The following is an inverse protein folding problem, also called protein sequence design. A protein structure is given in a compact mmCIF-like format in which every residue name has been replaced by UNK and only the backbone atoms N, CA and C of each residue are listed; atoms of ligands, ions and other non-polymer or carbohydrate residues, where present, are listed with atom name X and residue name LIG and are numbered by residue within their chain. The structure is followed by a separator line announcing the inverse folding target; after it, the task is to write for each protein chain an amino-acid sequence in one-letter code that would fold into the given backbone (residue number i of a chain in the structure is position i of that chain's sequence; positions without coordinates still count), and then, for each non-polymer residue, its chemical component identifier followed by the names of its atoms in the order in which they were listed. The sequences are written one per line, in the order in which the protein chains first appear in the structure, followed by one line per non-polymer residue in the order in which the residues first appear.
data_IF_387260323946
#
_entry.id   IF_387260323946
#
_cell.length_a   1.000
_cell.length_b   1.000
_cell.length_c   1.000
_cell.angle_alpha   90.00
_cell.angle_beta   90.00
_cell.angle_gamma   90.00
#
_symmetry.space_group_name_H-M   'P 1'
#
loop_
_entity.id
_entity.type
_entity.pdbx_description
1 polymer ?
#
# COMPACT_ATOMS: atom_id res chain seq x y z
N UNK A 1 50.63 27.82 -60.25
CA UNK A 1 50.63 28.89 -60.27
C UNK A 1 49.59 28.56 -61.91
N UNK A 2 48.28 29.26 -61.96
CA UNK A 2 48.00 29.39 -63.37
C UNK A 2 46.82 30.55 -62.83
N UNK A 3 46.43 31.64 -63.62
CA UNK A 3 45.09 32.72 -63.85
C UNK A 3 43.86 32.69 -63.18
N UNK A 4 43.74 34.01 -62.86
CA UNK A 4 42.66 34.91 -62.88
C UNK A 4 42.02 34.81 -64.58
N UNK A 5 40.84 35.86 -64.59
CA UNK A 5 40.06 36.36 -64.13
C UNK A 5 38.54 36.46 -63.83
N UNK A 6 37.96 37.50 -63.69
CA UNK A 6 36.84 38.71 -64.05
C UNK A 6 35.02 38.05 -64.30
N UNK A 7 34.65 38.87 -63.66
CA UNK A 7 33.13 38.99 -63.67
C UNK A 7 31.93 38.00 -63.63
N UNK A 8 30.49 38.03 -63.26
CA UNK A 8 29.56 39.20 -63.26
C UNK A 8 28.65 39.10 -62.48
N UNK A 9 27.60 40.01 -62.06
CA UNK A 9 26.80 40.84 -62.43
C UNK A 9 26.04 42.13 -61.68
N UNK A 10 24.95 41.77 -61.65
CA UNK A 10 24.09 42.37 -60.93
C UNK A 10 22.08 42.30 -60.29
N UNK A 11 21.54 42.61 -59.59
CA UNK A 11 20.33 43.26 -59.46
C UNK A 11 19.82 43.37 -58.43
N UNK A 12 18.85 44.71 -58.03
CA UNK A 12 17.95 44.89 -57.49
C UNK A 12 16.15 45.07 -57.57
N UNK A 13 15.35 45.09 -57.35
CA UNK A 13 14.86 45.52 -55.95
C UNK A 13 13.85 44.54 -54.71
N UNK A 14 13.02 44.49 -54.41
CA UNK A 14 12.35 45.75 -53.79
C UNK A 14 11.36 44.87 -52.57
N UNK A 15 11.27 46.21 -51.12
CA UNK A 15 11.10 47.40 -51.01
C UNK A 15 9.35 47.16 -50.19
N UNK A 16 9.39 47.22 -49.24
CA UNK A 16 8.06 47.75 -48.17
C UNK A 16 6.57 46.76 -48.72
N UNK A 17 6.08 46.60 -47.39
CA UNK A 17 5.43 47.97 -46.45
C UNK A 17 4.70 47.37 -45.28
N UNK A 18 5.58 48.01 -44.02
CA UNK A 18 4.59 47.61 -42.93
C UNK A 18 3.43 47.94 -42.58
N UNK A 19 2.36 47.74 -41.59
CA UNK A 19 1.24 48.49 -40.81
C UNK A 19 0.79 47.59 -39.53
N UNK A 20 0.23 48.52 -38.37
CA UNK A 20 -0.39 48.21 -37.62
C UNK A 20 -1.32 48.16 -37.67
N UNK A 21 -2.95 47.32 -36.75
CA UNK A 21 -2.66 47.76 -35.37
C UNK A 21 -4.04 47.10 -34.52
N UNK A 22 -3.58 46.91 -32.78
CA UNK A 22 -4.76 46.70 -32.05
C UNK A 22 -5.49 46.01 -31.66
N UNK A 23 -6.33 45.89 -30.87
CA UNK A 23 -7.68 44.78 -30.61
C UNK A 23 -8.24 45.33 -29.37
N UNK A 24 -9.78 45.11 -29.34
CA UNK A 24 -10.27 44.63 -28.09
C UNK A 24 -12.13 44.94 -27.81
N UNK A 25 -12.19 43.73 -26.98
CA UNK A 25 -14.05 43.56 -26.31
C UNK A 25 -15.39 43.44 -27.34
N UNK A 26 -16.01 43.43 -26.30
CA UNK A 26 -17.60 43.25 -26.35
C UNK A 26 -18.44 43.00 -27.49
N UNK A 27 -19.68 42.70 -27.00
CA UNK A 27 -20.43 41.94 -26.22
C UNK A 27 -21.36 41.36 -26.67
N UNK A 28 -22.24 40.16 -26.16
CA UNK A 28 -23.63 39.84 -25.56
C UNK A 28 -24.96 40.67 -26.21
N UNK A 29 -26.00 39.41 -26.55
CA UNK A 29 -27.61 39.39 -27.05
C UNK A 29 -27.27 39.60 -28.63
N UNK A 30 -27.87 38.96 -29.27
CA UNK A 30 -29.13 38.78 -29.53
C UNK A 30 -29.89 37.45 -30.31
N UNK A 31 -31.34 37.76 -30.26
CA UNK A 31 -32.08 36.48 -31.05
C UNK A 31 -31.96 35.43 -31.84
N UNK A 32 -33.06 34.79 -32.29
CA UNK A 32 -33.93 34.26 -32.22
C UNK A 32 -34.51 32.44 -32.59
N UNK A 33 -35.47 32.14 -31.70
CA UNK A 33 -35.82 30.96 -32.11
C UNK A 33 -36.98 30.40 -33.27
N UNK A 34 -37.06 29.16 -33.56
CA UNK A 34 -38.00 28.98 -34.56
C UNK A 34 -37.25 28.26 -35.95
N UNK A 35 -37.33 27.50 -37.02
CA UNK A 35 -38.68 26.50 -36.90
C UNK A 35 -38.28 25.32 -36.82
N UNK A 36 -39.18 23.94 -37.17
CA UNK A 36 -39.42 22.74 -37.28
C UNK A 36 -38.91 22.17 -38.76
N UNK A 37 -37.75 21.16 -39.18
CA UNK A 37 -37.94 20.21 -39.62
C UNK A 37 -37.47 18.85 -39.45
N UNK A 38 -38.30 18.36 -39.73
CA UNK A 38 -38.00 16.96 -38.91
C UNK A 38 -36.97 15.72 -39.77
N UNK A 39 -36.00 15.06 -38.59
CA UNK A 39 -34.86 14.17 -39.12
C UNK A 39 -34.85 12.78 -38.81
N UNK A 40 -34.95 12.04 -39.77
CA UNK A 40 -34.75 10.20 -39.64
C UNK A 40 -33.44 10.17 -39.35
N UNK A 41 -33.61 9.57 -37.71
CA UNK A 41 -32.48 8.88 -37.55
C UNK A 41 -32.03 7.81 -37.82
N UNK A 42 -30.68 7.72 -39.30
CA UNK A 42 -30.50 6.35 -39.79
C UNK A 42 -28.95 6.56 -38.66
N UNK A 43 -29.34 5.42 -38.12
CA UNK A 43 -28.43 5.04 -37.18
C UNK A 43 -26.89 4.80 -37.57
N UNK A 44 -26.13 5.61 -37.75
CA UNK A 44 -24.61 5.77 -38.25
C UNK A 44 -24.00 5.37 -37.26
N UNK A 45 -23.29 3.62 -37.54
CA UNK A 45 -22.05 3.08 -36.75
C UNK A 45 -20.72 3.92 -36.83
N UNK A 46 -20.64 5.25 -36.86
CA UNK A 46 -19.37 5.90 -36.37
C UNK A 46 -18.93 5.06 -35.87
N UNK A 47 -17.54 4.02 -35.64
CA UNK A 47 -16.81 3.04 -34.92
C UNK A 47 -15.88 4.49 -34.48
N UNK A 48 -16.22 5.08 -33.29
CA UNK A 48 -15.25 5.86 -32.05
C UNK A 48 -13.98 5.28 -31.71
N UNK A 49 -13.35 4.85 -32.57
CA UNK A 49 -11.76 4.30 -32.14
C UNK A 49 -11.48 4.47 -31.18
N UNK A 50 -11.50 4.19 -30.17
CA UNK A 50 -11.11 4.77 -28.74
C UNK A 50 -9.61 4.25 -28.53
N UNK A 51 -8.51 4.86 -28.40
CA UNK A 51 -7.14 4.80 -28.48
C UNK A 51 -7.02 3.73 -27.00
N UNK A 52 -5.90 2.90 -27.18
CA UNK A 52 -5.45 1.96 -26.07
C UNK A 52 -5.99 2.51 -24.90
N UNK A 53 -6.74 2.05 -23.98
CA UNK A 53 -6.89 2.94 -22.93
C UNK A 53 -6.11 2.91 -21.76
N UNK A 54 -5.29 4.48 -21.76
CA UNK A 54 -3.92 4.57 -20.90
C UNK A 54 -4.76 4.60 -19.34
N UNK A 55 -4.11 4.10 -18.45
CA UNK A 55 -4.77 4.32 -17.28
C UNK A 55 -3.81 5.72 -16.23
N UNK A 56 -5.22 7.03 -16.79
CA UNK A 56 -5.04 8.35 -16.97
C UNK A 56 -5.77 9.07 -16.07
N UNK A 57 -5.54 8.54 -14.09
CA UNK A 57 -6.04 9.48 -13.59
C UNK A 57 -5.15 9.56 -12.19
N UNK A 58 -5.15 11.00 -11.70
CA UNK A 58 -4.11 11.45 -10.94
C UNK A 58 -3.24 9.99 -10.65
N UNK A 59 -2.31 10.05 -10.95
CA UNK A 59 -0.74 8.49 -11.13
C UNK A 59 -0.54 8.87 -9.38
N UNK A 60 -1.23 8.30 -8.11
CA UNK A 60 -0.40 7.65 -7.19
C UNK A 60 0.42 6.60 -7.40
N UNK A 61 0.10 5.81 -8.55
CA UNK A 61 0.52 4.55 -8.38
C UNK A 61 1.20 3.81 -9.72
N UNK A 62 2.32 3.61 -9.94
CA UNK A 62 2.26 2.11 -11.39
C UNK A 62 1.57 1.59 -11.78
N UNK A 63 0.72 1.41 -13.29
CA UNK A 63 -0.46 0.23 -13.44
C UNK A 63 0.27 -0.12 -14.57
N UNK A 64 0.65 -1.77 -14.43
CA UNK A 64 0.85 -2.25 -15.13
C UNK A 64 -0.29 -3.04 -16.41
N UNK A 65 -0.52 -2.83 -17.45
CA UNK A 65 -1.45 -3.30 -18.42
C UNK A 65 -0.62 -4.16 -19.26
N UNK A 66 -1.30 -5.25 -19.68
CA UNK A 66 -0.87 -6.41 -20.71
C UNK A 66 -2.36 -7.24 -21.32
N UNK A 67 -1.72 -7.31 -22.55
CA UNK A 67 -3.44 -7.61 -23.23
C UNK A 67 -4.03 -6.69 -22.75
N UNK A 68 -3.99 -5.04 -22.93
CA UNK A 68 -5.50 -4.66 -22.92
C UNK A 68 -5.78 -4.80 -21.13
N UNK A 69 -5.81 -4.98 -20.64
CA UNK A 69 -6.09 -5.26 -18.87
C UNK A 69 -4.82 -4.92 -18.14
N UNK A 70 -5.26 -3.92 -17.59
CA UNK A 70 -4.23 -4.17 -16.01
C UNK A 70 -4.44 -5.02 -15.39
N UNK A 71 -3.32 -5.65 -14.80
CA UNK A 71 -2.50 -6.91 -14.27
C UNK A 71 -2.48 -6.25 -13.36
N UNK A 72 -1.13 -5.64 -13.16
CA UNK A 72 -0.45 -4.92 -12.01
C UNK A 72 -0.37 -4.20 -11.44
N UNK A 73 -0.89 -3.48 -10.36
CA UNK A 73 -0.69 -2.08 -9.55
C UNK A 73 0.27 -2.10 -8.67
N UNK A 74 1.15 -1.14 -8.45
CA UNK A 74 1.95 -1.19 -7.56
C UNK A 74 2.10 0.57 -7.12
N UNK A 75 1.80 0.89 -5.08
CA UNK A 75 2.34 2.08 -4.80
C UNK A 75 3.23 2.24 -3.31
N UNK A 76 3.84 2.64 -3.63
CA UNK A 76 4.44 3.27 -1.84
C UNK A 76 4.95 5.05 -2.12
N UNK A 77 4.56 5.03 -0.58
CA UNK A 77 4.67 6.51 -0.22
C UNK A 77 6.20 7.14 -0.73
N UNK A 78 7.03 5.93 -0.38
CA UNK A 78 8.62 5.77 -0.37
C UNK A 78 9.51 4.63 -0.94
N UNK A 79 10.59 4.32 -1.77
CA UNK A 79 11.37 3.53 -2.41
C UNK A 79 12.32 4.62 -1.98
N UNK A 80 13.49 3.34 -1.46
CA UNK A 80 14.75 4.16 -1.06
C UNK A 80 15.71 2.92 -0.88
N UNK A 81 16.72 2.71 -1.76
CA UNK A 81 17.62 2.03 -2.33
C UNK A 81 19.06 2.48 -1.26
N UNK A 82 19.99 1.45 -1.06
CA UNK A 82 21.02 1.93 -0.40
C UNK A 82 22.44 0.52 -1.34
N UNK A 83 23.15 0.94 -1.39
CA UNK A 83 24.70 -0.15 -1.75
C UNK A 83 25.48 0.08 -0.39
N UNK A 84 25.69 -0.80 0.40
CA UNK A 84 26.76 -0.60 1.80
C UNK A 84 26.41 0.31 2.62
N UNK A 85 27.20 1.18 2.83
CA UNK A 85 27.62 2.06 3.64
C UNK A 85 27.76 4.00 3.17
N UNK A 86 27.08 3.28 1.47
CA UNK A 86 26.76 4.69 0.87
C UNK A 86 25.22 5.39 1.58
N UNK A 87 25.21 6.78 0.87
CA UNK A 87 23.81 7.19 1.25
C UNK A 87 22.88 6.79 0.76
N UNK A 88 21.40 6.41 1.30
CA UNK A 88 19.66 5.60 0.47
C UNK A 88 19.73 7.03 -0.51
N UNK A 89 20.28 6.41 -1.98
CA UNK A 89 18.98 6.79 -3.16
C UNK A 89 17.43 6.18 -2.77
N UNK A 90 16.80 7.73 -3.10
CA UNK A 90 15.48 7.85 -3.18
C UNK A 90 14.78 7.49 -4.63
N UNK A 91 14.08 7.14 -4.96
CA UNK A 91 13.44 6.58 -6.40
C UNK A 91 11.71 7.09 -6.52
N UNK A 92 12.12 7.62 -5.45
CA UNK A 92 10.21 7.41 -5.15
C UNK A 92 9.73 8.75 -6.51
N UNK A 93 10.58 9.91 -6.61
CA UNK A 93 10.07 10.79 -7.71
C UNK A 93 10.51 10.22 -9.05
N UNK A 94 11.08 8.71 -9.30
CA UNK A 94 11.79 8.61 -10.34
C UNK A 94 10.12 6.92 -10.85
N UNK A 95 9.92 6.99 -9.99
CA UNK A 95 8.58 5.26 -10.13
C UNK A 95 7.34 6.49 -10.18
N UNK A 96 6.96 7.54 -9.43
CA UNK A 96 5.73 7.85 -9.20
C UNK A 96 5.35 9.42 -9.73
N UNK A 97 6.34 9.79 -10.47
CA UNK A 97 6.05 11.35 -11.27
C UNK A 97 4.96 11.32 -12.00
N UNK A 98 4.26 12.26 -12.03
CA UNK A 98 2.72 12.45 -13.19
C UNK A 98 3.37 12.43 -14.25
N UNK A 99 4.08 13.27 -14.36
CA UNK A 99 4.94 14.24 -15.71
C UNK A 99 6.26 13.33 -16.39
N UNK A 100 6.75 12.20 -15.63
CA UNK A 100 7.51 11.56 -16.11
C UNK A 100 7.26 10.10 -15.66
N UNK A 101 6.33 8.99 -15.76
CA UNK A 101 6.54 8.07 -14.95
C UNK A 101 7.72 6.47 -15.63
N UNK A 102 7.85 5.75 -14.69
CA UNK A 102 8.93 5.06 -14.58
C UNK A 102 8.93 3.97 -16.17
N UNK A 103 9.59 3.56 -16.60
CA UNK A 103 9.45 2.93 -18.04
C UNK A 103 9.41 1.21 -16.93
N UNK A 104 7.75 0.60 -17.39
CA UNK A 104 7.66 -0.24 -17.12
C UNK A 104 7.51 -1.65 -18.45
N UNK A 105 7.62 -1.35 -19.35
CA UNK A 105 8.06 -1.85 -20.86
C UNK A 105 8.79 -3.84 -20.76
N UNK A 106 8.93 -3.67 -19.54
CA UNK A 106 9.92 -5.17 -19.05
C UNK A 106 8.69 -5.78 -18.69
N UNK A 107 7.67 -5.23 -18.46
CA UNK A 107 6.82 -6.40 -17.24
C UNK A 107 5.98 -6.94 -17.99
N UNK A 108 5.91 -8.25 -17.54
CA UNK A 108 5.49 -9.47 -18.11
C UNK A 108 4.00 -10.08 -17.39
N UNK A 109 2.55 -10.35 -17.53
CA UNK A 109 2.18 -10.61 -16.49
C UNK A 109 1.27 -12.44 -17.52
N UNK A 110 1.22 -13.31 -17.19
CA UNK A 110 0.63 -14.54 -17.34
C UNK A 110 -0.60 -14.78 -16.18
N UNK A 111 -1.47 -16.50 -16.18
CA UNK A 111 -2.07 -16.83 -15.21
C UNK A 111 -1.54 -16.78 -13.72
N UNK A 112 -0.50 -17.28 -14.38
CA UNK A 112 0.70 -18.24 -12.94
C UNK A 112 1.66 -17.49 -12.15
N UNK A 113 2.54 -16.67 -13.34
CA UNK A 113 3.24 -15.89 -12.93
C UNK A 113 3.40 -14.50 -13.55
N UNK A 114 3.69 -12.95 -12.91
CA UNK A 114 3.35 -11.70 -13.07
C UNK A 114 5.25 -11.11 -12.92
N UNK A 115 5.74 -10.60 -13.56
CA UNK A 115 6.69 -9.76 -13.60
C UNK A 115 6.57 -7.87 -13.23
N UNK A 116 6.54 -7.42 -12.33
CA UNK A 116 6.47 -5.93 -12.26
C UNK A 116 8.25 -5.46 -12.89
N UNK A 117 8.58 -4.48 -13.92
CA UNK A 117 9.76 -4.26 -14.46
C UNK A 117 9.53 -2.89 -14.30
N UNK A 118 10.36 -1.91 -13.32
CA UNK A 118 10.52 -0.52 -13.27
C UNK A 118 12.14 -0.42 -13.96
N UNK A 119 12.39 0.30 -15.19
CA UNK A 119 13.39 0.79 -15.67
C UNK A 119 13.35 2.37 -15.42
N UNK A 120 14.68 2.57 -14.81
CA UNK A 120 15.61 4.07 -13.89
C UNK A 120 16.12 4.89 -14.93
N UNK A 121 16.63 4.33 -16.06
CA UNK A 121 17.13 4.98 -17.21
C UNK A 121 19.13 4.74 -16.86
N UNK A 122 19.31 5.99 -16.43
CA UNK A 122 20.93 5.79 -15.91
C UNK A 122 21.05 4.86 -14.59
N UNK A 123 20.18 4.43 -14.40
CA UNK A 123 19.91 3.81 -12.86
C UNK A 123 19.09 2.30 -12.82
N UNK A 124 19.40 1.95 -11.50
CA UNK A 124 19.63 0.43 -11.69
C UNK A 124 18.42 0.30 -11.52
N UNK A 125 17.80 -0.80 -12.61
CA UNK A 125 16.48 -1.53 -13.01
C UNK A 125 15.82 -2.21 -11.50
N UNK A 126 14.76 -2.00 -11.12
CA UNK A 126 14.65 -3.42 -10.33
C UNK A 126 13.19 -3.65 -10.84
N UNK A 127 13.11 -5.31 -10.37
CA UNK A 127 12.20 -6.01 -10.61
C UNK A 127 11.18 -6.51 -9.72
N UNK A 128 10.24 -6.76 -9.76
CA UNK A 128 9.28 -8.39 -8.69
C UNK A 128 8.75 -9.04 -9.13
N UNK A 129 9.23 -10.05 -8.56
CA UNK A 129 8.31 -11.37 -9.46
C UNK A 129 7.36 -11.86 -8.19
N UNK A 130 6.51 -12.13 -9.36
CA UNK A 130 5.21 -12.98 -8.46
C UNK A 130 4.70 -14.14 -8.84
N UNK A 131 3.63 -14.80 -8.13
CA UNK A 131 3.25 -15.91 -8.43
C UNK A 131 1.78 -16.22 -8.05
N UNK A 132 0.97 -16.60 -8.78
CA UNK A 132 -0.46 -17.14 -8.21
C UNK A 132 -0.56 -18.63 -8.46
N UNK A 133 -1.04 -18.91 -6.88
CA UNK A 133 -1.09 -20.13 -6.38
C UNK A 133 -2.65 -20.57 -6.03
N UNK A 134 -3.43 -21.93 -6.63
CA UNK A 134 -4.78 -21.81 -5.72
C UNK A 134 -4.42 -22.69 -4.69
N UNK A 135 -4.89 -22.64 -3.65
CA UNK A 135 -4.99 -23.14 -2.55
C UNK A 135 -6.03 -23.91 -1.99
N UNK A 136 -6.35 -25.21 -1.98
CA UNK A 136 -7.07 -26.22 -1.78
C UNK A 136 -8.22 -25.84 -0.81
N UNK A 137 -7.22 -25.63 0.40
CA UNK A 137 -7.53 -25.57 1.92
C UNK A 137 -8.20 -24.45 2.05
N UNK A 138 -8.08 -23.65 1.15
CA UNK A 138 -8.77 -22.01 1.16
C UNK A 138 -9.51 -21.81 0.04
N UNK A 139 -10.37 -22.38 -0.90
CA UNK A 139 -11.11 -22.53 -2.14
C UNK A 139 -10.59 -21.12 -2.80
N UNK A 140 -9.80 -20.42 -2.77
CA UNK A 140 -8.97 -19.59 -3.41
C UNK A 140 -7.63 -19.40 -4.03
N UNK A 141 -7.52 -18.56 -4.98
CA UNK A 141 -5.92 -18.46 -5.75
C UNK A 141 -5.65 -17.02 -4.45
N UNK A 142 -4.31 -17.32 -4.52
CA UNK A 142 -3.56 -16.67 -3.66
C UNK A 142 -2.22 -15.95 -4.62
N UNK A 143 -1.92 -14.54 -4.60
CA UNK A 143 -0.56 -13.99 -4.91
C UNK A 143 0.52 -13.91 -4.15
N UNK A 144 1.64 -14.21 -4.48
CA UNK A 144 2.82 -14.16 -3.51
C UNK A 144 4.12 -12.94 -4.57
N UNK A 145 4.68 -11.77 -3.90
CA UNK A 145 5.90 -11.57 -4.18
C UNK A 145 6.92 -12.67 -3.76
N UNK A 146 7.53 -13.31 -4.75
CA UNK A 146 8.20 -14.43 -4.42
C UNK A 146 9.32 -13.98 -4.13
N UNK A 147 10.14 -12.57 -5.11
CA UNK A 147 11.27 -11.87 -5.18
C UNK A 147 11.80 -10.83 -5.49
N UNK A 148 12.61 -9.93 -5.33
CA UNK A 148 12.72 -8.61 -5.52
C UNK A 148 14.27 -8.54 -6.19
N UNK A 149 14.46 -7.68 -7.57
CA UNK A 149 15.40 -8.14 -7.87
C UNK A 149 16.26 -6.85 -8.06
N UNK A 150 17.29 -6.32 -7.67
CA UNK A 150 18.09 -4.85 -8.53
C UNK A 150 18.62 -5.51 -9.32
N UNK A 151 19.38 -4.88 -10.43
CA UNK A 151 20.04 -4.81 -11.55
C UNK A 151 20.95 -3.52 -11.73
N UNK A 152 22.25 -3.49 -10.98
CA UNK A 152 23.18 -2.72 -11.31
C UNK A 152 24.60 -3.43 -12.08
N UNK A 153 25.22 -2.43 -12.36
CA UNK A 153 26.46 -2.64 -13.28
C UNK A 153 26.10 -3.53 -14.35
N UNK A 154 25.04 -3.15 -15.01
CA UNK A 154 24.69 -3.65 -16.37
C UNK A 154 24.37 -5.04 -16.83
N UNK A 155 25.47 -6.23 -15.94
CA UNK A 155 25.32 -7.69 -15.97
C UNK A 155 25.24 -7.99 -14.36
N UNK A 156 24.99 -7.42 -12.99
CA UNK A 156 24.97 -7.44 -11.68
C UNK A 156 23.62 -8.00 -11.29
N UNK A 157 23.10 -8.76 -10.55
CA UNK A 157 21.89 -8.60 -9.97
C UNK A 157 21.80 -9.18 -8.26
N UNK A 158 21.25 -8.64 -7.45
CA UNK A 158 20.89 -8.32 -6.32
C UNK A 158 19.75 -8.76 -6.02
N UNK A 159 19.01 -10.63 -5.26
CA UNK A 159 18.07 -10.80 -5.04
C UNK A 159 17.66 -10.80 -3.63
N UNK A 160 16.61 -10.45 -3.41
CA UNK A 160 16.10 -10.57 -2.27
C UNK A 160 14.44 -11.80 -2.20
N UNK A 161 14.54 -12.48 -1.32
CA UNK A 161 13.48 -13.32 -1.09
C UNK A 161 12.28 -12.60 -0.23
N UNK A 162 11.64 -12.62 -1.31
CA UNK A 162 9.87 -12.44 -0.63
C UNK A 162 8.52 -12.85 0.53
N UNK A 163 9.07 -13.62 0.66
CA UNK A 163 8.20 -15.00 1.39
C UNK A 163 7.06 -14.71 1.93
N UNK A 164 6.84 -13.05 2.53
CA UNK A 164 6.21 -13.00 3.85
C UNK A 164 5.06 -11.83 3.01
N UNK A 165 5.27 -11.72 1.89
CA UNK A 165 4.40 -10.54 0.73
C UNK A 165 3.59 -11.33 -0.04
N UNK A 166 2.42 -11.77 0.36
CA UNK A 166 1.16 -12.39 -0.07
C UNK A 166 -0.25 -11.86 0.72
N UNK A 167 -1.29 -12.22 -0.68
CA UNK A 167 -3.13 -12.16 -0.58
C UNK A 167 -3.33 -12.69 -1.12
N UNK A 168 -4.91 -12.96 -0.87
CA UNK A 168 -5.63 -13.44 -1.56
C UNK A 168 -5.65 -12.80 -3.33
N UNK A 169 -5.79 -13.62 -4.34
CA UNK A 169 -5.92 -13.04 -5.95
C UNK A 169 -6.39 -11.85 -6.21
N UNK A 170 -8.01 -11.78 -4.96
CA UNK A 170 -9.41 -11.16 -4.70
C UNK A 170 -8.74 -9.55 -3.89
N UNK A 171 -7.52 -9.66 -3.16
CA UNK A 171 -7.43 -8.03 -2.33
C UNK A 171 -6.36 -7.95 -2.97
N UNK A 172 -6.08 -6.53 -2.37
CA UNK A 172 -4.45 -6.17 -2.55
C UNK A 172 -3.53 -6.46 -1.11
N UNK A 173 -2.46 -6.66 -1.68
CA UNK A 173 -1.47 -6.75 0.08
C UNK A 173 -1.37 -5.32 0.41
N UNK A 174 -1.01 -4.85 1.82
CA UNK A 174 -0.72 -3.62 2.36
C UNK A 174 0.17 -4.00 3.16
N UNK A 175 1.48 -2.81 3.41
CA UNK A 175 2.55 -2.91 4.40
C UNK A 175 2.59 -1.76 5.15
N UNK A 176 3.11 -1.37 5.91
CA UNK A 176 3.76 -0.10 6.45
C UNK A 176 4.77 0.48 6.07
N UNK A 177 5.85 -1.05 6.12
CA UNK A 177 7.45 -1.23 6.12
C UNK A 177 7.91 -2.09 5.04
N UNK A 178 7.83 -2.58 4.04
CA UNK A 178 8.56 -3.64 2.91
C UNK A 178 10.53 -3.69 3.30
N UNK A 179 10.67 -4.13 3.64
CA UNK A 179 12.51 -3.60 4.24
C UNK A 179 13.65 -5.38 4.03
N UNK A 180 14.88 -4.62 4.07
CA UNK A 180 15.56 -5.80 3.72
C UNK A 180 16.54 -5.29 5.22
N UNK A 181 16.26 -4.36 5.94
CA UNK A 181 16.55 -4.09 7.29
C UNK A 181 15.68 -4.20 8.40
N UNK A 182 16.71 -5.14 9.38
CA UNK A 182 16.71 -5.41 10.79
C UNK A 182 15.32 -5.15 11.57
N UNK A 183 15.69 -3.27 11.57
CA UNK A 183 14.39 -2.50 12.43
C UNK A 183 13.06 -3.11 11.87
N UNK A 184 12.49 -3.58 10.78
CA UNK A 184 11.39 -3.69 9.93
C UNK A 184 11.41 -4.91 9.31
N UNK A 185 11.20 -5.77 10.49
CA UNK A 185 11.23 -6.94 10.19
C UNK A 185 11.55 -8.12 9.30
N UNK A 186 12.21 -7.39 8.48
CA UNK A 186 12.94 -8.02 7.28
C UNK A 186 12.10 -9.04 6.18
N UNK A 187 11.08 -8.12 6.16
CA UNK A 187 10.63 -9.11 4.90
C UNK A 187 10.98 -9.16 3.67
N UNK A 188 12.40 -8.21 3.43
CA UNK A 188 12.87 -8.79 1.95
C UNK A 188 14.37 -9.42 2.27
N UNK A 189 14.74 -10.66 2.59
CA UNK A 189 15.73 -11.49 2.93
C UNK A 189 16.93 -11.98 1.88
N UNK A 190 17.84 -11.37 2.14
CA UNK A 190 19.12 -11.80 0.52
C UNK A 190 18.96 -12.97 0.51
N UNK A 191 18.97 -13.57 -0.91
CA UNK A 191 19.33 -15.25 -1.44
C UNK A 191 20.48 -15.82 -0.62
N UNK A 192 21.69 -15.21 -0.19
CA UNK A 192 22.15 -15.79 0.27
C UNK A 192 22.83 -14.88 1.29
N UNK A 193 23.80 -15.01 2.43
CA UNK A 193 24.51 -14.34 2.96
C UNK A 193 25.84 -13.85 2.10
N UNK A 194 26.17 -14.84 1.24
CA UNK A 194 27.69 -14.75 0.52
C UNK A 194 27.67 -13.83 -0.62
N UNK A 195 25.87 -13.47 -1.32
CA UNK A 195 25.83 -13.11 -2.69
C UNK A 195 25.82 -11.45 -2.38
N UNK A 196 26.32 -10.96 -3.25
CA UNK A 196 26.21 -9.38 -3.30
C UNK A 196 25.00 -9.01 -2.97
N UNK A 197 23.77 -9.60 -3.19
CA UNK A 197 22.58 -8.95 -2.22
C UNK A 197 22.63 -8.70 -0.97
N UNK A 198 23.57 -9.07 -0.08
CA UNK A 198 24.24 -8.72 0.81
C UNK A 198 24.65 -7.46 1.51
N UNK A 199 25.32 -6.94 0.14
CA UNK A 199 25.49 -5.53 0.20
C UNK A 199 24.56 -4.63 0.02
N UNK A 200 23.41 -5.01 0.02
CA UNK A 200 21.93 -4.39 -1.04
C UNK A 200 21.30 -4.40 0.20
N UNK A 201 20.93 -2.84 0.53
CA UNK A 201 19.34 -2.61 1.52
C UNK A 201 18.18 -1.64 0.13
N UNK A 202 16.71 -2.77 0.65
CA UNK A 202 16.18 -1.77 0.33
C UNK A 202 14.68 -1.79 1.21
N UNK A 203 14.06 -0.71 0.89
CA UNK A 203 12.98 -0.16 1.69
C UNK A 203 11.76 0.23 1.01
N UNK A 204 10.49 0.07 0.82
CA UNK A 204 9.90 0.56 0.51
C UNK A 204 8.73 0.93 1.97
N UNK A 205 8.08 2.23 2.09
CA UNK A 205 7.21 3.02 2.87
C UNK A 205 5.77 2.85 2.32
N UNK A 206 4.51 2.83 3.32
CA UNK A 206 3.30 2.40 2.64
C UNK A 206 2.92 1.61 1.35
N UNK A 207 3.74 0.77 1.37
CA UNK A 207 3.77 -0.21 0.56
C UNK A 207 2.29 -0.60 -0.05
N UNK A 208 1.91 -0.88 -1.43
CA UNK A 208 0.73 -1.42 -1.25
C UNK A 208 0.66 -2.36 -2.85
N UNK A 209 0.29 -3.55 -3.05
CA UNK A 209 0.67 -3.95 -4.52
C UNK A 209 -0.42 -4.85 -4.95
N UNK A 210 -1.05 -5.66 -5.71
CA UNK A 210 -1.89 -6.15 -6.39
C UNK A 210 -1.64 -6.93 -7.92
N UNK A 211 -1.83 -7.83 -7.58
CA UNK A 211 -1.27 -8.94 -9.30
C UNK A 211 -2.50 -10.01 -9.87
N UNK A 212 -2.56 -10.02 -11.00
CA UNK A 212 -3.63 -11.21 -11.76
C UNK A 212 -4.87 -10.61 -11.49
N UNK A 213 -5.30 -10.04 -10.83
CA UNK A 213 -6.96 -9.87 -10.54
C UNK A 213 -7.64 -8.68 -9.72
N UNK A 214 -6.88 -7.84 -10.88
CA UNK A 214 -7.23 -6.30 -10.66
C UNK A 214 -8.43 -6.04 -11.50
N UNK A 215 -9.27 -5.24 -10.95
CA UNK A 215 -10.75 -4.74 -11.74
C UNK A 215 -10.91 -3.06 -11.30
N UNK A 216 -11.02 -2.33 -12.87
CA UNK A 216 -11.64 -1.00 -13.17
C UNK A 216 -10.38 -0.33 -12.34
N UNK A 217 -8.87 -0.61 -12.96
CA UNK A 217 -7.68 0.15 -12.84
C UNK A 217 -7.41 0.92 -11.06
N UNK A 218 -8.09 -0.04 -10.29
CA UNK A 218 -8.15 -0.17 -9.22
C UNK A 218 -7.30 -0.90 -8.24
N UNK A 219 -7.04 -0.39 -7.07
CA UNK A 219 -6.66 -2.17 -5.82
C UNK A 219 -8.09 -2.00 -4.87
N UNK A 220 -8.42 -3.41 -4.97
CA UNK A 220 -9.08 -3.68 -4.31
C UNK A 220 -8.79 -3.72 -2.81
N UNK A 221 -9.79 -3.96 -1.73
CA UNK A 221 -9.63 -3.79 -0.04
C UNK A 221 -7.90 -4.88 0.62
N UNK A 222 -7.37 -3.48 1.02
CA UNK A 222 -5.62 -4.03 1.54
C UNK A 222 -6.32 -5.34 2.72
N UNK A 223 -5.19 -6.34 2.59
CA UNK A 223 -5.12 -7.55 3.42
C UNK A 223 -3.44 -6.79 3.83
N UNK A 224 -3.68 -6.69 5.39
CA UNK A 224 -1.95 -6.18 5.71
C UNK A 224 -1.74 -6.98 6.43
N UNK A 225 -0.01 -6.71 6.51
CA UNK A 225 1.25 -7.83 6.65
C UNK A 225 0.99 -7.53 8.57
N UNK A 226 0.49 -7.05 9.08
CA UNK A 226 0.50 -7.41 10.39
C UNK A 226 -1.20 -7.61 11.13
N UNK A 227 -0.76 -9.00 11.81
CA UNK A 227 -2.41 -9.71 12.50
C UNK A 227 -2.39 -8.28 13.56
N UNK A 228 -3.69 -7.82 13.93
CA UNK A 228 -4.26 -7.32 15.07
C UNK A 228 -3.89 -7.63 16.41
N UNK A 229 -3.51 -8.87 16.35
CA UNK A 229 -3.06 -9.56 17.52
C UNK A 229 -2.40 -10.92 17.46
N UNK A 230 -0.75 -10.29 17.76
CA UNK A 230 0.23 -11.35 17.08
C UNK A 230 0.33 -13.08 18.08
N UNK A 231 0.82 -13.74 17.94
CA UNK A 231 1.28 -14.93 18.61
C UNK A 231 1.05 -14.91 19.87
N UNK A 232 2.04 -13.41 20.57
CA UNK A 232 2.79 -13.64 21.62
C UNK A 232 1.85 -12.37 22.32
N UNK A 233 0.70 -11.65 21.65
CA UNK A 233 -0.06 -10.68 22.26
C UNK A 233 -1.22 -11.92 22.62
N UNK A 234 -1.73 -12.78 21.90
CA UNK A 234 -2.81 -13.73 21.41
C UNK A 234 -2.40 -14.47 22.90
N UNK A 235 -1.29 -15.04 23.26
CA UNK A 235 -0.68 -15.62 24.33
C UNK A 235 -0.97 -15.02 25.90
N UNK A 236 -0.70 -13.15 25.48
CA UNK A 236 -0.91 -12.98 26.52
C UNK A 236 -2.18 -12.53 26.92
N UNK A 237 -2.75 -12.20 26.06
CA UNK A 237 -4.42 -12.12 26.60
C UNK A 237 -5.24 -13.51 26.73
N UNK A 238 -4.58 -14.57 26.15
CA UNK A 238 -5.21 -15.80 27.25
C UNK A 238 -4.78 -16.40 28.13
N UNK A 239 -3.43 -15.97 28.64
CA UNK A 239 -2.93 -16.43 30.10
C UNK A 239 -3.68 -15.24 31.24
N UNK A 240 -3.14 -14.40 30.59
CA UNK A 240 -4.01 -12.50 31.70
C UNK A 240 -5.50 -13.38 31.82
N UNK A 241 -6.65 -13.62 30.99
CA UNK A 241 -7.64 -14.32 31.18
C UNK A 241 -7.53 -15.27 31.87
N UNK A 242 -7.26 -16.41 32.07
CA UNK A 242 -7.02 -17.60 32.71
C UNK A 242 -6.84 -16.96 34.36
N UNK A 243 -5.55 -16.24 34.56
CA UNK A 243 -5.37 -15.36 36.15
C UNK A 243 -6.60 -14.86 36.54
N UNK A 244 -7.06 -14.03 35.38
CA UNK A 244 -8.51 -12.99 36.11
C UNK A 244 -9.53 -14.22 36.49
N UNK A 245 -9.75 -15.25 35.64
CA UNK A 245 -10.61 -16.02 36.64
C UNK A 245 -10.75 -16.96 37.56
N UNK A 246 -9.06 -17.27 37.69
CA UNK A 246 -8.63 -17.98 39.12
C UNK A 246 -8.59 -17.27 40.18
N UNK A 247 -8.52 -16.15 39.89
CA UNK A 247 -8.27 -14.51 40.82
C UNK A 247 -9.58 -14.56 41.26
N UNK A 248 -10.33 -14.38 40.30
CA UNK A 248 -12.14 -14.02 40.69
C UNK A 248 -13.09 -15.81 41.52
N UNK A 249 -12.07 -16.61 41.23
CA UNK A 249 -12.82 -17.57 41.74
C UNK A 249 -12.80 -17.78 43.12
N UNK A 250 -11.20 -17.39 43.64
CA UNK A 250 -10.28 -17.11 44.52
C UNK A 250 -11.28 -16.48 45.85
N UNK A 251 -11.42 -15.01 44.97
CA UNK A 251 -12.12 -14.18 45.45
C UNK A 251 -13.61 -14.45 45.98
N UNK A 252 -14.42 -14.93 45.09
CA UNK A 252 -16.22 -15.55 45.23
C UNK A 252 -16.09 -16.61 46.22
N UNK A 253 -15.02 -17.37 46.63
CA UNK A 253 -14.56 -18.26 47.95
C UNK A 253 -14.62 -17.52 49.14
N UNK A 254 -13.49 -16.58 49.05
CA UNK A 254 -13.19 -15.47 49.92
C UNK A 254 -14.65 -14.78 50.61
N UNK A 255 -15.55 -14.68 49.72
CA UNK A 255 -16.73 -13.92 50.10
C UNK A 255 -17.92 -14.94 50.52
N UNK A 256 -17.82 -15.88 49.62
CA UNK A 256 -18.65 -16.79 50.15
C UNK A 256 -18.37 -17.62 51.34
N UNK A 257 -17.25 -17.55 52.22
CA UNK A 257 -16.52 -18.21 53.36
C UNK A 257 -17.38 -16.81 54.70
N UNK A 258 -16.67 -15.28 54.04
CA UNK A 258 -17.45 -14.26 55.25
C UNK A 258 -18.93 -14.16 54.94
N UNK A 259 -19.79 -14.85 54.33
CA UNK A 259 -20.74 -14.69 54.05
C UNK A 259 -21.40 -15.75 55.66
N UNK A 260 -20.92 -16.64 54.86
CA UNK A 260 -21.07 -17.99 55.84
C UNK A 260 -20.64 -17.45 57.32
N UNK A 261 -19.85 -17.03 57.74
CA UNK A 261 -19.32 -16.28 58.99
C UNK A 261 -20.10 -16.00 59.47
N UNK A 262 -20.13 -14.52 59.03
CA UNK A 262 -21.03 -13.66 60.00
C UNK A 262 -22.31 -13.90 59.87
N UNK A 263 -23.16 -14.98 58.79
CA UNK A 263 -24.35 -15.73 59.52
C UNK A 263 -24.63 -16.53 60.56
N UNK A 264 -23.46 -17.13 60.65
CA UNK A 264 -23.47 -17.96 62.15
C UNK A 264 -23.30 -17.18 62.75
N UNK A 265 -22.72 -15.73 62.95
CA UNK A 265 -22.44 -14.56 64.38
C UNK A 265 -23.80 -14.37 64.31
N UNK A 266 -24.51 -14.10 63.22
CA UNK A 266 -25.75 -13.64 63.51
C UNK A 266 -27.15 -14.24 64.26
N UNK A 267 -26.68 -15.73 64.21
CA UNK A 267 -27.48 -16.83 64.90
C UNK A 267 -27.00 -17.34 66.44
N UNK A 268 -25.10 -16.69 66.43
CA UNK A 268 -24.73 -17.15 68.29
C UNK A 268 -24.99 -16.03 68.87
N UNK A 269 -25.41 -14.81 68.34
CA UNK A 269 -25.90 -13.69 69.06
C UNK A 269 -27.76 -13.05 68.96
N UNK A 270 -28.83 -14.37 68.47
CA UNK A 270 -29.88 -14.85 68.61
C UNK A 270 -30.19 -15.12 69.85
N UNK A 271 -29.44 -16.57 69.61
CA UNK A 271 -29.53 -17.85 70.35
C UNK A 271 -28.76 -17.38 71.64
N UNK A 272 -27.63 -16.78 72.08
CA UNK A 272 -27.18 -16.42 73.16
C UNK A 272 -27.16 -14.91 72.77
N UNK A 273 -27.78 -13.81 73.40
CA UNK A 273 -28.16 -12.60 73.66
C UNK A 273 -27.18 -12.02 74.90
N UNK A 274 -26.09 -11.82 74.51
CA UNK A 274 -25.19 -10.64 75.98
C UNK A 274 -25.97 -10.30 76.64
N UNK A 275 -25.83 -11.10 78.07
CA UNK A 275 -26.40 -10.28 79.05
C UNK A 275 -25.62 -8.78 79.27
N UNK A 276 -26.31 -7.77 79.42
CA UNK A 276 -25.30 -6.51 79.69
C UNK A 276 -24.71 -6.46 80.96
N UNK A 277 -23.55 -6.50 81.49
CA UNK A 277 -22.74 -6.08 82.57
C UNK A 277 -23.98 -5.69 83.59
N UNK A 278 -24.25 -6.22 84.37
CA UNK A 278 -24.91 -5.45 86.03
C UNK A 278 -24.45 -4.33 86.35
N UNK A 279 -24.51 -3.27 85.96
CA UNK A 279 -24.48 -1.78 87.04
C UNK A 279 -24.78 -2.07 88.32
N UNK A 280 -23.94 -2.16 89.09
CA UNK A 280 -23.98 -2.37 90.74
C UNK A 280 -24.78 -0.79 91.10
N UNK A 281 -25.56 -1.52 92.40
CA UNK A 281 -25.35 -0.40 93.17
C UNK A 281 -25.58 -0.76 94.16
N UNK A 282 -24.65 -0.41 95.43
CA UNK A 282 -24.56 -0.30 96.61
C UNK A 282 -26.27 -0.52 97.37
N UNK A 283 -26.42 -0.95 98.03
CA UNK A 283 -27.11 -0.68 99.63
C UNK A 283 -26.13 -1.13 101.14
N UNK A 284 -26.33 -0.76 101.75
CA UNK A 284 -25.97 -0.56 103.37
C UNK A 284 -27.36 -1.16 103.86
N UNK A 285 -27.37 -1.41 104.97
CA UNK A 285 -27.80 -2.06 106.11
C UNK A 285 -27.87 -3.70 106.33
N UNK A 286 -28.23 -4.06 107.69
CA UNK A 286 -27.85 -3.10 108.73
C UNK A 286 -27.66 -4.56 109.67
#
# INVERSE_FOLDING_TARGET
MCHQPVARANARTQKHTDKTEHAHSATMHDLVWRNNIGLRFTRGKTSLQHPPHTCMHMRIHTCVSYNGKTCILFKAKRLAIRYRNHTFIDLTERVFNPNSPVDTKGSICTKEKATLSLKFGDVEDLRGLMSNTFYEAAGQNWFTLDSVHIHYNWTQEAIFNASKVYAPATSSYHCQHVSSLHKYDTLLVPSSHTDTSANWHITFTDFQIQAFNVQSDKFASPSDCATFLTPAILMGLVTSLILLLVLAYALHMVVHLKHIDRYEEHKATVYFPRSPEAELPDKNSL
#
